data_IF_436039255888
#
_entry.id   IF_436039255888
#
_cell.length_a   1.000
_cell.length_b   1.000
_cell.length_c   1.000
_cell.angle_alpha   90.00
_cell.angle_beta   90.00
_cell.angle_gamma   90.00
#
_symmetry.space_group_name_H-M   'P 1'
#
loop_
_entity.id
_entity.type
_entity.pdbx_description
1 polymer ?
#
# COMPACT_ATOMS: atom_id res chain seq x y z
N UNK A 1 17.46 -22.77 -3.19
CA UNK A 1 16.14 -22.07 -3.93
C UNK A 1 17.12 -20.63 -3.31
N UNK A 2 17.01 -19.81 -3.80
CA UNK A 2 17.35 -18.45 -3.55
C UNK A 2 16.17 -17.64 -3.57
N UNK A 3 16.16 -16.95 -2.16
CA UNK A 3 14.61 -16.29 -1.66
C UNK A 3 14.31 -14.91 -1.94
N UNK A 4 15.37 -14.51 -3.09
CA UNK A 4 14.85 -13.18 -3.26
C UNK A 4 15.01 -13.17 -4.96
N UNK A 5 13.52 -12.31 -5.27
CA UNK A 5 13.07 -12.38 -6.36
C UNK A 5 13.11 -10.39 -6.53
N UNK A 6 14.35 -10.06 -6.75
CA UNK A 6 14.73 -8.76 -6.88
C UNK A 6 13.82 -7.58 -7.50
N UNK A 7 12.91 -8.06 -8.35
CA UNK A 7 11.80 -7.28 -9.36
C UNK A 7 10.57 -7.15 -8.23
N UNK A 8 10.61 -8.61 -7.51
CA UNK A 8 9.75 -8.10 -5.95
C UNK A 8 9.45 -7.22 -5.02
N UNK A 9 11.16 -7.26 -4.97
CA UNK A 9 11.68 -6.28 -3.83
C UNK A 9 11.32 -4.50 -4.39
N UNK A 10 11.84 -4.36 -5.69
CA UNK A 10 11.80 -3.48 -5.96
C UNK A 10 10.09 -2.56 -6.20
N UNK A 11 9.32 -3.98 -6.36
CA UNK A 11 7.92 -3.37 -6.47
C UNK A 11 7.54 -2.88 -4.96
N UNK A 12 7.95 -4.09 -3.80
CA UNK A 12 7.32 -3.54 -2.47
C UNK A 12 8.30 -1.57 -2.06
N UNK A 13 9.14 -1.66 -2.05
CA UNK A 13 10.14 -0.38 -2.55
C UNK A 13 8.86 1.11 -2.54
N UNK A 14 8.89 0.22 -4.24
CA UNK A 14 8.39 1.45 -4.72
C UNK A 14 6.99 1.87 -4.41
N UNK A 15 6.08 0.66 -3.70
CA UNK A 15 4.72 0.91 -3.00
C UNK A 15 4.73 1.58 -1.86
N UNK A 16 6.06 1.37 -0.90
CA UNK A 16 5.94 2.21 0.22
C UNK A 16 6.36 3.90 -0.20
N UNK A 17 7.30 4.04 -1.23
CA UNK A 17 7.68 5.25 -1.50
C UNK A 17 6.17 6.33 -2.19
N UNK A 18 5.38 5.07 -3.24
CA UNK A 18 4.06 5.64 -3.17
C UNK A 18 3.18 6.07 -2.22
N UNK A 19 2.98 5.79 -0.78
CA UNK A 19 2.35 5.65 0.18
C UNK A 19 3.02 6.90 0.96
N UNK A 20 4.51 7.26 1.00
CA UNK A 20 5.04 8.47 1.98
C UNK A 20 4.75 9.67 0.92
N UNK A 21 4.79 9.70 -0.39
CA UNK A 21 4.43 10.91 -0.78
C UNK A 21 2.94 11.14 -1.17
N UNK A 22 2.58 10.10 -1.46
CA UNK A 22 0.75 10.29 -0.89
C UNK A 22 0.39 11.00 0.36
N UNK A 23 0.75 10.26 1.68
CA UNK A 23 0.42 11.06 2.90
C UNK A 23 1.42 12.39 3.12
N UNK A 24 2.67 12.60 2.40
CA UNK A 24 3.40 14.16 2.20
C UNK A 24 2.40 14.87 1.64
N UNK A 25 1.69 14.58 0.67
CA UNK A 25 0.69 15.56 0.06
C UNK A 25 -0.54 15.91 0.19
N UNK A 26 -0.97 15.13 1.53
CA UNK A 26 -2.42 15.07 2.34
C UNK A 26 -1.92 15.28 3.46
N UNK A 27 -1.05 15.59 4.04
CA UNK A 27 -0.66 15.92 5.47
C UNK A 27 -1.14 14.84 6.74
N UNK A 28 -1.17 13.88 6.51
CA UNK A 28 -0.16 12.70 7.20
C UNK A 28 0.13 11.79 7.24
N UNK A 29 1.11 11.29 8.72
CA UNK A 29 2.36 10.38 8.90
C UNK A 29 1.66 9.23 8.49
N UNK A 30 2.81 9.08 7.92
CA UNK A 30 3.55 7.60 6.70
C UNK A 30 3.10 6.19 8.20
N UNK A 31 3.43 6.15 9.05
CA UNK A 31 3.91 6.03 10.33
C UNK A 31 2.58 5.66 11.29
N UNK A 32 1.10 6.06 11.45
CA UNK A 32 0.20 6.10 11.87
C UNK A 32 -0.85 6.08 10.91
N UNK A 33 -0.95 4.98 9.78
CA UNK A 33 -2.33 4.86 8.71
C UNK A 33 -3.46 4.31 9.55
N UNK A 34 -4.20 4.59 9.09
CA UNK A 34 -5.83 3.79 9.13
C UNK A 34 -6.33 3.30 7.71
N UNK A 35 -7.22 2.08 8.46
CA UNK A 35 -7.19 1.86 6.84
C UNK A 35 -8.11 2.40 5.84
N UNK A 36 -8.96 3.62 6.41
CA UNK A 36 -9.22 4.63 5.45
C UNK A 36 -8.29 5.03 4.78
N UNK A 37 -7.38 5.62 5.32
CA UNK A 37 -6.13 6.50 4.68
C UNK A 37 -5.66 6.25 3.53
N UNK A 38 -5.49 3.99 3.48
CA UNK A 38 -4.84 3.09 3.04
C UNK A 38 -6.39 2.96 1.77
N UNK A 39 -7.34 3.37 1.48
CA UNK A 39 -8.03 2.97 1.18
C UNK A 39 -8.25 4.17 0.08
N UNK A 40 -8.16 5.26 0.68
CA UNK A 40 -8.32 6.87 -0.17
C UNK A 40 -6.95 6.65 -1.67
N UNK A 41 -5.48 6.41 -0.59
CA UNK A 41 -4.30 6.28 -1.19
C UNK A 41 -4.81 5.27 -2.62
N UNK A 42 -5.00 4.36 -1.92
CA UNK A 42 -5.40 2.91 -3.43
C UNK A 42 -6.45 3.89 -3.87
N UNK A 43 -7.40 4.41 -3.95
CA UNK A 43 -8.13 4.37 -4.88
C UNK A 43 -7.97 5.62 -5.82
N UNK A 44 -7.01 6.62 -5.03
CA UNK A 44 -6.15 8.07 -5.89
C UNK A 44 -5.43 7.23 -6.90
N UNK A 45 -4.68 6.57 -6.58
CA UNK A 45 -3.97 5.68 -7.14
C UNK A 45 -3.97 4.81 -8.28
N UNK A 46 -5.01 4.74 -7.97
CA UNK A 46 -6.24 3.90 -9.31
C UNK A 46 -6.24 4.84 -10.77
N UNK A 47 -6.97 6.42 -9.76
CA UNK A 47 -7.62 7.19 -10.80
C UNK A 47 -6.19 7.85 -11.37
N UNK A 48 -5.24 7.81 -11.30
CA UNK A 48 -3.57 7.76 -11.97
C UNK A 48 -3.23 6.96 -12.70
N UNK A 49 -3.96 6.16 -13.28
CA UNK A 49 -3.76 5.18 -13.87
C UNK A 49 -3.37 3.18 -13.66
N UNK A 50 -2.86 3.44 -12.66
CA UNK A 50 -2.24 2.26 -11.91
C UNK A 50 -3.13 0.89 -12.05
N UNK A 51 -2.52 0.01 -12.32
CA UNK A 51 -2.78 -1.39 -12.62
C UNK A 51 -2.90 -2.37 -11.29
N UNK A 52 -4.22 -3.00 -11.40
CA UNK A 52 -4.47 -4.06 -9.72
C UNK A 52 -2.88 -4.39 -9.17
N UNK A 53 -2.23 -4.88 -10.01
CA UNK A 53 -0.86 -5.09 -8.96
C UNK A 53 -0.22 -4.31 -8.35
N UNK A 54 -0.08 -2.79 -8.96
CA UNK A 54 0.39 -1.61 -8.05
C UNK A 54 0.05 -1.50 -6.86
N UNK A 55 -1.49 -1.59 -7.25
CA UNK A 55 -2.81 -1.09 -5.80
C UNK A 55 -2.76 -2.28 -4.89
N UNK A 56 -2.63 -3.44 -5.60
CA UNK A 56 -2.23 -4.70 -4.66
C UNK A 56 -0.90 -4.39 -3.74
N UNK A 57 0.16 -3.95 -4.46
CA UNK A 57 1.27 -3.96 -3.87
C UNK A 57 1.56 -3.33 -2.63
N UNK A 58 0.75 -1.31 -3.35
CA UNK A 58 0.26 -0.60 -1.67
C UNK A 58 0.19 -0.91 -0.56
N UNK A 59 -1.48 -1.61 -0.75
CA UNK A 59 -2.25 -2.60 0.43
C UNK A 59 -1.09 -3.39 0.79
N UNK A 60 -0.64 -4.12 0.54
CA UNK A 60 0.13 -5.29 1.16
C UNK A 60 1.33 -4.64 2.01
N UNK A 61 2.05 -3.67 1.17
CA UNK A 61 3.37 -2.96 1.84
C UNK A 61 3.16 -1.97 2.67
N UNK A 62 1.94 -1.28 2.72
CA UNK A 62 1.15 -0.56 3.69
C UNK A 62 0.84 -1.44 5.06
N UNK A 63 0.17 -2.21 4.25
CA UNK A 63 -0.11 -3.48 5.83
C UNK A 63 0.61 -4.20 6.31
N UNK A 64 1.79 -4.72 5.80
CA UNK A 64 2.86 -5.46 6.43
C UNK A 64 3.39 -4.36 7.27
N UNK A 65 4.36 -3.58 6.69
CA UNK A 65 5.30 -2.23 7.26
C UNK A 65 4.58 -1.71 8.55
N UNK A 66 3.20 -1.39 8.72
CA UNK A 66 2.73 -0.71 9.70
C UNK A 66 1.52 -1.63 10.88
N UNK A 67 1.86 -2.74 10.56
CA UNK A 67 1.21 -3.90 11.22
C UNK A 67 -0.69 -3.60 11.42
N UNK A 68 -1.29 -3.10 10.19
CA UNK A 68 -2.72 -2.87 9.66
C UNK A 68 -3.24 -4.55 9.25
N UNK A 69 -2.11 -5.23 8.73
CA UNK A 69 -2.40 -6.50 8.08
C UNK A 69 -3.18 -7.44 9.17
N UNK A 70 -3.17 -7.15 10.88
CA UNK A 70 -3.97 -7.75 11.82
C UNK A 70 -5.16 -7.50 12.10
N UNK A 71 -5.92 -6.52 11.12
CA UNK A 71 -6.80 -5.80 11.50
C UNK A 71 -8.17 -6.44 10.41
N UNK A 72 -9.38 -6.49 11.07
CA UNK A 72 -10.47 -7.03 9.90
C UNK A 72 -10.85 -6.34 8.76
N UNK A 73 -10.90 -4.88 8.86
CA UNK A 73 -10.99 -3.92 7.94
C UNK A 73 -9.71 -3.68 6.94
N UNK A 74 -8.24 -4.06 7.44
CA UNK A 74 -7.53 -4.52 6.25
C UNK A 74 -7.59 -5.47 5.02
N UNK A 75 -8.14 -6.61 5.92
CA UNK A 75 -8.35 -7.81 5.26
C UNK A 75 -9.57 -7.50 4.37
N UNK A 76 -10.89 -6.82 4.63
CA UNK A 76 -11.80 -6.33 3.69
C UNK A 76 -11.35 -5.70 2.44
N UNK A 77 -10.28 -4.46 2.83
CA UNK A 77 -9.61 -3.79 1.96
C UNK A 77 -9.21 -4.29 0.73
N UNK A 78 -7.92 -5.43 0.96
CA UNK A 78 -7.40 -5.89 0.45
C UNK A 78 -8.04 -7.17 -0.54
N UNK A 79 -9.09 -7.54 0.21
CA UNK A 79 -10.19 -8.30 -1.05
C UNK A 79 -10.93 -7.93 -2.09
N UNK A 80 -11.58 -6.53 -1.54
CA UNK A 80 -12.07 -6.15 -2.76
C UNK A 80 -11.36 -4.79 -3.73
N UNK A 81 -10.00 -4.51 -2.73
CA UNK A 81 -9.34 -3.82 -4.06
C UNK A 81 -9.24 -4.68 -5.11
#
# INVERSE_FOLDING_TARGET
MSTHDPAFQERMISAWETWMVWCATHGHDPLDPTTDLLRHAATDLRRTGAGDVEVLDLVDQVGFTTGLWRTLEWVHLRRTT
#
